data_IF_679544507244
#
_entry.id   IF_679544507244
#
_cell.length_a   1.000
_cell.length_b   1.000
_cell.length_c   1.000
_cell.angle_alpha   90.00
_cell.angle_beta   90.00
_cell.angle_gamma   90.00
#
_symmetry.space_group_name_H-M   'P 1'
#
loop_
_entity.id
_entity.type
_entity.pdbx_description
1 polymer ?
#
# COMPACT_ATOMS: atom_id res chain seq x y z
N UNK A 1 -3.08 26.85 3.79
CA UNK A 1 -2.97 25.41 4.47
C UNK A 1 -1.87 24.73 4.72
N UNK A 2 -2.01 23.78 3.59
CA UNK A 2 -0.91 23.00 3.07
C UNK A 2 0.59 23.30 3.72
N UNK A 3 1.01 24.83 2.83
CA UNK A 3 2.20 25.73 2.95
C UNK A 3 2.24 25.29 4.20
N UNK A 4 1.64 25.94 5.40
CA UNK A 4 2.15 26.07 6.80
C UNK A 4 2.13 24.58 7.25
N UNK A 5 1.51 23.84 6.84
CA UNK A 5 1.61 22.27 7.25
C UNK A 5 3.12 21.98 7.00
N UNK A 6 3.71 22.20 5.90
CA UNK A 6 5.22 21.97 5.64
C UNK A 6 5.88 22.82 5.80
N UNK A 7 6.10 24.00 6.58
CA UNK A 7 6.68 24.87 7.28
C UNK A 7 6.90 24.35 8.62
N UNK A 8 6.30 23.39 9.39
CA UNK A 8 6.05 22.45 10.58
C UNK A 8 7.07 21.28 10.00
N UNK A 9 7.14 20.83 8.90
CA UNK A 9 7.62 19.27 8.98
C UNK A 9 8.66 19.08 9.13
N UNK A 10 8.88 18.00 9.77
CA UNK A 10 10.51 17.68 9.54
C UNK A 10 10.63 17.06 8.06
N UNK A 11 11.52 17.23 7.08
CA UNK A 11 11.26 17.04 5.77
C UNK A 11 12.76 15.48 5.75
N UNK A 12 13.66 15.93 6.50
CA UNK A 12 14.65 14.83 6.38
C UNK A 12 13.99 13.71 7.69
N UNK A 13 13.09 13.68 8.51
CA UNK A 13 12.27 12.75 9.00
C UNK A 13 11.48 12.26 7.64
N UNK A 14 10.51 13.16 7.63
CA UNK A 14 9.97 12.20 6.00
C UNK A 14 10.60 11.43 4.83
N UNK A 15 11.63 11.87 4.42
CA UNK A 15 12.82 11.23 3.31
C UNK A 15 13.07 9.94 4.14
N UNK A 16 13.63 9.82 5.85
CA UNK A 16 14.10 8.73 6.19
C UNK A 16 13.85 7.39 6.00
N UNK A 17 12.61 7.05 5.35
CA UNK A 17 11.93 6.07 5.23
C UNK A 17 12.34 5.47 3.99
N UNK A 18 12.59 6.46 2.41
CA UNK A 18 13.42 6.34 1.02
C UNK A 18 14.74 5.83 1.24
N UNK A 19 15.43 6.97 2.25
CA UNK A 19 17.26 6.81 2.39
C UNK A 19 17.31 5.14 3.37
N UNK A 20 16.23 4.72 4.07
CA UNK A 20 16.95 3.71 4.39
C UNK A 20 16.43 2.28 3.63
N UNK A 21 15.19 2.47 2.64
CA UNK A 21 14.60 1.43 2.54
C UNK A 21 14.79 1.30 0.58
N UNK A 22 15.00 2.45 0.11
CA UNK A 22 15.56 2.65 -1.33
C UNK A 22 16.23 2.28 -1.85
N UNK A 23 16.66 1.11 -2.86
CA UNK A 23 17.78 0.16 -3.48
C UNK A 23 18.50 1.58 -3.56
N UNK A 24 20.25 0.68 -3.53
CA UNK A 24 21.30 1.83 -3.73
C UNK A 24 22.25 0.88 -4.31
N UNK A 25 22.97 1.34 -5.34
CA UNK A 25 24.54 0.56 -5.80
C UNK A 25 25.50 0.51 -4.53
N UNK A 26 25.87 -0.83 -3.82
CA UNK A 26 25.54 -2.10 -5.62
C UNK A 26 24.24 -2.57 -5.05
N UNK A 27 23.08 -2.61 -6.86
CA UNK A 27 22.41 -3.40 -6.67
C UNK A 27 22.45 -5.04 -6.50
N UNK A 28 22.01 -5.33 -4.74
CA UNK A 28 22.53 -6.70 -4.35
C UNK A 28 21.42 -7.83 -4.23
N UNK A 29 20.66 -8.42 -4.58
CA UNK A 29 19.87 -9.35 -4.55
C UNK A 29 19.73 -9.88 -3.28
N UNK A 30 18.19 -9.50 -2.30
CA UNK A 30 18.12 -9.66 -0.72
C UNK A 30 17.94 -10.65 -1.18
N UNK A 31 18.67 -11.31 -0.33
CA UNK A 31 18.64 -13.01 -0.35
C UNK A 31 17.91 -13.26 1.25
N UNK A 32 17.58 -12.37 2.20
CA UNK A 32 16.74 -12.43 3.25
C UNK A 32 15.49 -13.29 3.42
N UNK A 33 14.86 -14.48 4.47
CA UNK A 33 14.14 -15.03 4.43
C UNK A 33 13.04 -14.12 4.39
N UNK A 34 11.70 -14.51 3.13
CA UNK A 34 10.66 -13.63 3.14
C UNK A 34 9.81 -14.08 4.36
N UNK A 35 9.74 -12.96 5.37
CA UNK A 35 8.75 -13.00 6.37
C UNK A 35 7.15 -12.74 6.04
N UNK A 36 6.28 -13.58 5.63
CA UNK A 36 5.12 -13.47 5.51
C UNK A 36 4.71 -12.63 6.51
N UNK A 37 3.04 -11.75 6.37
CA UNK A 37 2.35 -10.97 7.17
C UNK A 37 1.03 -11.94 7.24
N UNK A 38 1.10 -11.97 8.89
CA UNK A 38 0.35 -12.97 9.72
C UNK A 38 -1.19 -12.61 9.73
N UNK A 39 -1.54 -11.24 9.34
CA UNK A 39 -2.79 -11.26 9.68
C UNK A 39 -3.65 -10.87 8.18
N UNK A 40 -5.12 -11.00 8.02
CA UNK A 40 -5.58 -10.89 7.04
C UNK A 40 -5.48 -9.28 6.49
N UNK A 41 -5.36 -9.30 5.22
CA UNK A 41 -4.82 -8.43 4.44
C UNK A 41 -5.91 -7.97 3.15
N UNK A 42 -6.08 -6.03 3.22
CA UNK A 42 -7.40 -5.56 2.65
C UNK A 42 -5.85 -4.79 1.57
N UNK A 43 -6.41 -4.76 0.40
CA UNK A 43 -5.22 -4.35 -0.50
C UNK A 43 -6.29 -3.45 -1.46
N UNK A 44 -5.69 -1.94 -1.65
CA UNK A 44 -6.29 -1.24 -2.48
C UNK A 44 -5.11 -1.34 -3.72
N UNK A 45 -5.81 -1.66 -4.88
CA UNK A 45 -4.83 -0.82 -6.19
C UNK A 45 -5.64 -0.21 -7.20
N UNK A 46 -5.55 0.69 -7.71
CA UNK A 46 -5.68 2.01 -8.97
C UNK A 46 -5.25 1.19 -10.16
N UNK A 47 -6.46 0.87 -11.23
CA UNK A 47 -5.37 0.32 -12.65
C UNK A 47 -4.55 1.07 -13.36
N UNK A 48 -5.25 2.48 -13.02
CA UNK A 48 -5.00 3.68 -13.70
C UNK A 48 -3.34 4.23 -13.21
N UNK A 49 -3.12 3.58 -11.91
CA UNK A 49 -1.41 3.84 -11.67
C UNK A 49 -0.25 3.77 -12.72
N UNK A 50 0.37 4.45 -12.76
CA UNK A 50 1.42 4.72 -13.53
C UNK A 50 2.85 4.20 -12.83
N UNK A 51 2.86 4.56 -11.29
CA UNK A 51 3.81 4.39 -10.54
C UNK A 51 4.43 2.90 -10.34
N UNK A 52 3.27 2.57 -9.46
CA UNK A 52 2.87 1.10 -9.59
C UNK A 52 1.74 0.24 -10.34
N UNK A 53 2.63 0.04 -11.34
CA UNK A 53 1.84 -1.14 -12.10
C UNK A 53 1.04 -2.23 -11.81
N UNK A 54 0.18 -2.79 -12.58
CA UNK A 54 -0.96 -3.52 -12.24
C UNK A 54 -0.51 -4.94 -12.03
N UNK A 55 0.64 -5.52 -13.12
CA UNK A 55 1.22 -6.56 -13.12
C UNK A 55 2.07 -6.58 -11.61
N UNK A 56 2.19 -5.83 -10.81
CA UNK A 56 2.99 -5.78 -9.61
C UNK A 56 1.89 -6.50 -8.32
N UNK A 57 1.14 -6.76 -8.93
CA UNK A 57 -0.21 -7.19 -8.30
C UNK A 57 0.08 -8.66 -8.37
N UNK A 58 0.84 -9.38 -9.31
CA UNK A 58 0.86 -10.71 -9.28
C UNK A 58 1.81 -11.40 -8.00
N UNK A 59 1.25 -12.43 -7.77
CA UNK A 59 1.94 -13.16 -6.96
C UNK A 59 1.98 -12.60 -5.33
N UNK A 60 1.40 -11.40 -5.35
CA UNK A 60 1.21 -11.08 -3.83
C UNK A 60 0.71 -11.65 -2.60
N UNK A 61 -0.02 -12.81 -2.80
CA UNK A 61 -0.76 -13.89 -2.12
C UNK A 61 0.07 -14.48 -1.16
N UNK A 62 1.36 -14.68 -1.93
CA UNK A 62 2.75 -15.57 -1.54
C UNK A 62 3.70 -15.14 -0.17
N UNK A 63 3.34 -13.38 0.00
CA UNK A 63 3.55 -12.90 1.37
C UNK A 63 2.58 -12.44 1.89
N UNK A 64 1.35 -13.06 1.85
CA UNK A 64 0.65 -13.09 2.96
C UNK A 64 -0.13 -14.50 3.40
N UNK A 65 -0.01 -14.66 4.66
CA UNK A 65 -0.30 -15.98 5.72
C UNK A 65 -1.78 -16.44 5.53
N UNK A 66 -2.57 -15.28 5.62
CA UNK A 66 -3.66 -15.30 5.69
C UNK A 66 -4.62 -15.11 4.83
N UNK A 67 -5.85 -14.02 4.83
CA UNK A 67 -6.64 -14.27 3.21
C UNK A 67 -6.00 -12.54 3.38
N UNK A 68 -6.14 -12.68 1.92
CA UNK A 68 -5.90 -11.91 0.95
C UNK A 68 -6.66 -11.02 0.46
N UNK A 69 -7.65 -10.16 1.05
CA UNK A 69 -8.98 -9.14 0.16
C UNK A 69 -8.17 -8.49 -1.08
N UNK A 70 -8.28 -8.07 -1.73
CA UNK A 70 -7.84 -7.24 -3.12
C UNK A 70 -8.76 -6.79 -3.92
N UNK A 71 -8.93 -5.65 -4.02
CA UNK A 71 -9.49 -4.44 -4.56
C UNK A 71 -8.77 -3.75 -5.65
N UNK A 72 -9.37 -3.89 -7.35
CA UNK A 72 -8.86 -2.89 -8.10
C UNK A 72 -9.95 -2.12 -8.30
N UNK A 73 -9.28 -0.90 -8.66
CA UNK A 73 -9.92 0.20 -8.89
C UNK A 73 -10.14 0.98 -10.56
N UNK A 74 -10.56 0.55 -11.59
CA UNK A 74 -10.74 0.98 -13.02
C UNK A 74 -10.33 2.13 -13.13
N UNK A 75 -11.21 3.35 -12.56
CA UNK A 75 -11.09 4.73 -12.89
C UNK A 75 -9.95 5.18 -10.89
N UNK A 76 -8.75 4.62 -10.98
CA UNK A 76 -8.28 5.42 -10.10
C UNK A 76 -6.77 5.65 -10.20
N UNK A 77 -5.75 6.17 -9.70
CA UNK A 77 -4.60 6.15 -10.08
C UNK A 77 -3.71 5.79 -8.58
N UNK A 78 -2.76 6.25 -8.66
CA UNK A 78 -1.84 6.03 -7.47
C UNK A 78 -2.27 6.33 -6.50
N UNK A 79 -3.47 7.42 -6.24
CA UNK A 79 -4.22 8.02 -5.19
C UNK A 79 -5.43 7.50 -5.22
N UNK A 80 -5.52 6.30 -5.23
CA UNK A 80 -6.80 5.49 -5.04
C UNK A 80 -7.65 5.81 -4.16
N UNK A 81 -7.00 6.11 -2.51
CA UNK A 81 -7.89 6.15 -1.55
C UNK A 81 -8.06 7.81 -1.47
N UNK A 82 -7.66 8.46 -1.84
CA UNK A 82 -8.00 9.84 -2.23
C UNK A 82 -9.15 9.92 -3.62
N UNK A 83 -8.59 9.69 -4.10
CA UNK A 83 -9.69 9.30 -5.61
C UNK A 83 -10.69 9.28 -5.59
N UNK A 84 -11.17 7.55 -4.61
CA UNK A 84 -12.22 6.97 -4.66
C UNK A 84 -12.52 7.18 -3.00
N UNK A 85 -12.28 8.12 -2.39
CA UNK A 85 -12.14 8.02 -0.63
C UNK A 85 -13.46 7.39 -0.38
N UNK A 86 -15.02 7.36 -1.05
CA UNK A 86 -16.40 6.93 -0.03
C UNK A 86 -16.22 5.10 -0.46
N UNK A 87 -15.88 4.81 -1.86
CA UNK A 87 -15.63 3.42 -2.08
C UNK A 87 -15.09 3.10 -1.15
N UNK A 88 -13.59 3.41 -1.14
CA UNK A 88 -12.48 3.27 -0.55
C UNK A 88 -13.09 2.86 1.45
N UNK A 89 -13.63 4.00 1.90
CA UNK A 89 -14.04 4.35 3.29
C UNK A 89 -15.50 2.78 3.30
N UNK A 90 -15.88 2.54 2.50
CA UNK A 90 -17.08 2.04 2.34
C UNK A 90 -16.89 0.62 2.68
N UNK A 91 -15.68 0.22 1.49
CA UNK A 91 -15.27 -1.32 1.56
C UNK A 91 -14.31 -1.55 2.66
N UNK A 92 -13.66 -0.83 3.85
CA UNK A 92 -12.85 -1.10 4.52
C UNK A 92 -14.06 -1.36 6.03
N UNK A 93 -15.04 -0.38 6.06
CA UNK A 93 -15.82 -0.43 6.72
C UNK A 93 -16.76 -2.23 7.00
N UNK A 94 -17.04 -2.15 5.46
CA UNK A 94 -17.40 -3.87 5.63
C UNK A 94 -16.19 -5.11 5.83
N UNK A 95 -15.34 -4.69 5.38
CA UNK A 95 -14.47 -5.59 5.35
C UNK A 95 -13.82 -6.13 7.34
N UNK A 96 -14.01 -4.89 7.73
CA UNK A 96 -13.88 -4.60 9.32
C UNK A 96 -15.16 -5.18 9.93
N UNK A 97 -15.80 -5.15 9.40
CA UNK A 97 -16.93 -5.38 9.94
C UNK A 97 -17.14 -7.80 10.01
N UNK A 98 -16.77 -7.67 8.49
CA UNK A 98 -16.58 -9.37 8.64
C UNK A 98 -15.34 -9.82 9.34
N UNK A 99 -14.00 -9.29 9.15
CA UNK A 99 -13.42 -9.70 10.17
C UNK A 99 -13.27 -9.53 11.78
N UNK A 100 -14.41 -8.99 11.94
CA UNK A 100 -14.66 -8.83 14.00
C UNK A 100 -15.45 -10.06 13.81
N UNK A 101 -16.49 -10.87 13.06
CA UNK A 101 -17.37 -11.75 13.31
C UNK A 101 -16.54 -12.99 12.90
N UNK A 102 -15.54 -13.15 12.74
CA UNK A 102 -14.32 -14.55 12.70
C UNK A 102 -14.03 -14.57 14.00
#
# INVERSE_FOLDING_TARGET
RYLEAYRRSDFEAMLNYYKANYPSPPYLEDTDPVTQVQVPVLQFHGLDDTALLDDMLNDSWKWIARDLTLVTIPDAGHWAVTERATFVTDMMRNWLTVQASQ
#
